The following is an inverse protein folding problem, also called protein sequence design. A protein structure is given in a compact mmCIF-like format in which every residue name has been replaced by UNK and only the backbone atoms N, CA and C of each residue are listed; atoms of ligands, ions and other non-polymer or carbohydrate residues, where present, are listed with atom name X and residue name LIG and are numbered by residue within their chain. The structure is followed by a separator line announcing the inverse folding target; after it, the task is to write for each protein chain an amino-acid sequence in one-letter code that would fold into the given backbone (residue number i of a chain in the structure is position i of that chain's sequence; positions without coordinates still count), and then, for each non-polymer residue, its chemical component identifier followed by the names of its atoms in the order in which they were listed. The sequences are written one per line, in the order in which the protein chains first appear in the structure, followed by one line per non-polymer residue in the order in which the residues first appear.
data_IF_727909334691
#
_entry.id   IF_727909334691
#
_cell.length_a   1.000
_cell.length_b   1.000
_cell.length_c   1.000
_cell.angle_alpha   90.00
_cell.angle_beta   90.00
_cell.angle_gamma   90.00
#
_symmetry.space_group_name_H-M   'P 1'
#
loop_
_entity.id
_entity.type
_entity.pdbx_description
1 polymer ?
#
# COMPACT_ATOMS: atom_id res chain seq x y z
N UNK A 1 -0.20 15.73 -24.05
CA UNK A 1 0.12 16.92 -24.96
C UNK A 1 1.05 17.96 -24.37
N UNK A 2 2.63 17.88 -24.30
CA UNK A 2 3.08 19.01 -23.55
C UNK A 2 3.59 20.18 -24.70
N UNK A 3 2.88 21.33 -24.66
CA UNK A 3 3.43 22.41 -25.66
C UNK A 3 4.78 22.42 -25.06
N UNK A 4 5.90 22.60 -25.98
CA UNK A 4 6.84 23.20 -25.91
C UNK A 4 7.28 24.87 -26.32
N UNK A 5 6.88 25.92 -25.39
CA UNK A 5 7.10 27.28 -25.77
C UNK A 5 8.74 27.57 -25.65
N UNK A 6 9.25 27.73 -26.94
CA UNK A 6 10.50 28.57 -26.92
C UNK A 6 10.37 29.76 -27.55
N UNK A 7 11.18 30.52 -26.71
CA UNK A 7 11.31 32.21 -26.46
C UNK A 7 11.63 32.92 -27.12
N UNK A 8 12.03 31.80 -28.90
CA UNK A 8 12.21 33.04 -30.12
C UNK A 8 13.56 32.56 -30.84
N UNK A 9 14.48 32.03 -30.05
CA UNK A 9 15.45 31.93 -31.25
C UNK A 9 16.57 30.71 -31.14
N UNK A 10 15.51 29.73 -31.95
CA UNK A 10 16.41 28.25 -32.37
C UNK A 10 16.27 28.12 -34.25
N UNK A 11 17.06 28.72 -34.44
CA UNK A 11 17.19 29.03 -36.27
C UNK A 11 17.86 27.19 -36.17
N UNK A 12 16.98 26.32 -36.97
CA UNK A 12 17.46 25.05 -37.32
C UNK A 12 17.36 24.63 -38.69
N UNK A 13 18.19 24.86 -39.22
CA UNK A 13 18.05 24.29 -41.13
C UNK A 13 18.47 22.77 -41.55
N UNK A 14 17.05 22.24 -40.53
CA UNK A 14 17.11 20.87 -40.96
C UNK A 14 16.42 19.79 -40.23
N UNK A 15 16.10 18.80 -39.71
CA UNK A 15 15.64 18.04 -39.18
C UNK A 15 16.38 18.24 -37.21
N UNK A 16 15.47 19.01 -36.50
CA UNK A 16 15.57 19.20 -35.29
C UNK A 16 14.96 18.01 -34.35
N UNK A 17 15.88 17.16 -34.12
CA UNK A 17 15.79 16.10 -33.06
C UNK A 17 16.17 15.82 -32.09
N UNK A 18 15.06 16.50 -31.26
CA UNK A 18 15.16 16.51 -29.40
C UNK A 18 15.71 15.19 -29.02
N UNK A 19 16.51 14.14 -28.82
CA UNK A 19 16.81 13.35 -27.99
C UNK A 19 16.81 13.77 -26.58
N UNK A 20 15.48 13.58 -25.92
CA UNK A 20 15.09 13.81 -24.72
C UNK A 20 16.51 12.27 -23.39
N UNK A 21 17.32 13.16 -23.87
CA UNK A 21 18.59 11.70 -22.72
C UNK A 21 18.03 12.43 -21.09
N UNK A 22 16.85 12.65 -21.01
CA UNK A 22 15.97 12.15 -19.74
C UNK A 22 15.95 10.59 -19.68
N UNK A 23 17.06 10.05 -18.75
CA UNK A 23 17.39 8.49 -18.34
C UNK A 23 15.76 8.31 -17.59
N UNK A 24 14.37 8.48 -18.09
CA UNK A 24 13.39 8.46 -17.17
C UNK A 24 12.80 7.02 -17.96
N UNK A 25 13.99 6.10 -18.43
CA UNK A 25 14.08 4.58 -17.91
C UNK A 25 14.06 4.45 -16.34
N UNK A 26 13.26 4.18 -15.40
CA UNK A 26 13.20 3.50 -14.41
C UNK A 26 14.07 2.42 -14.16
N UNK A 27 15.75 2.82 -13.31
CA UNK A 27 16.27 1.88 -13.59
C UNK A 27 16.04 0.54 -13.02
N UNK A 28 16.47 -0.43 -13.54
CA UNK A 28 16.40 -1.99 -12.82
C UNK A 28 17.25 -1.87 -11.64
N UNK A 29 16.50 -2.39 -10.34
CA UNK A 29 16.89 -2.33 -9.54
C UNK A 29 18.86 -3.09 -9.52
N UNK A 30 18.90 -3.99 -10.46
CA UNK A 30 20.30 -4.60 -10.45
C UNK A 30 21.17 -3.34 -10.96
N UNK A 31 20.94 -2.75 -11.57
CA UNK A 31 22.13 -1.62 -11.94
C UNK A 31 22.26 0.09 -11.21
N UNK A 32 21.59 -0.08 -10.25
CA UNK A 32 21.44 0.84 -9.14
C UNK A 32 23.48 0.40 -8.06
N UNK A 33 23.78 0.87 -7.84
CA UNK A 33 25.00 0.87 -7.02
C UNK A 33 24.56 0.54 -5.53
N UNK A 34 25.39 0.05 -4.84
CA UNK A 34 25.27 -0.12 -3.41
C UNK A 34 24.76 0.76 -2.35
N UNK A 35 25.08 1.40 -2.62
CA UNK A 35 24.98 3.17 -1.67
C UNK A 35 23.11 3.59 -1.91
N UNK A 36 22.94 3.46 -3.76
CA UNK A 36 21.44 3.67 -3.66
C UNK A 36 20.48 2.79 -3.31
N UNK A 37 20.87 1.31 -3.23
CA UNK A 37 19.96 -0.04 -3.29
C UNK A 37 19.29 0.31 -1.90
N UNK A 38 20.64 0.50 -0.36
CA UNK A 38 20.73 0.99 0.62
C UNK A 38 19.59 2.21 1.48
N UNK A 39 19.68 3.34 0.61
CA UNK A 39 18.22 4.43 0.93
C UNK A 39 17.59 3.95 -0.47
N UNK A 40 17.14 3.03 -0.80
CA UNK A 40 15.85 3.05 -1.51
C UNK A 40 15.54 2.15 -0.94
N UNK A 41 16.17 0.81 -0.34
CA UNK A 41 15.00 0.18 0.99
C UNK A 41 14.51 0.71 2.11
N UNK A 42 14.84 1.48 2.98
CA UNK A 42 14.12 2.05 3.91
C UNK A 42 12.85 3.02 2.89
N UNK A 43 13.04 3.91 1.83
CA UNK A 43 11.96 4.42 1.12
C UNK A 43 10.63 3.36 0.43
N UNK A 44 11.16 2.09 0.22
CA UNK A 44 10.30 1.51 -0.34
C UNK A 44 9.70 1.13 0.95
N UNK A 45 10.19 0.59 2.18
CA UNK A 45 9.60 -0.05 3.22
C UNK A 45 8.50 1.02 3.90
N UNK A 46 9.19 2.45 3.95
CA UNK A 46 8.12 3.31 4.54
C UNK A 46 6.76 3.48 3.42
N UNK A 47 7.32 3.07 2.35
CA UNK A 47 5.74 3.23 1.34
C UNK A 47 4.85 2.26 1.47
N UNK A 48 5.30 1.20 1.78
CA UNK A 48 4.26 0.07 2.32
C UNK A 48 3.97 0.28 3.54
N UNK A 49 4.24 0.71 4.31
CA UNK A 49 3.82 0.71 5.99
C UNK A 49 2.97 1.93 5.49
N UNK A 50 2.92 3.03 4.58
CA UNK A 50 2.05 4.54 4.44
C UNK A 50 0.67 4.13 3.77
N UNK A 51 1.20 3.44 2.81
CA UNK A 51 0.00 2.43 2.30
C UNK A 51 -0.76 2.07 3.13
N UNK A 52 -0.59 0.88 3.94
CA UNK A 52 -0.93 -0.15 5.02
C UNK A 52 -1.29 0.80 5.75
N UNK A 53 -1.03 1.91 6.74
CA UNK A 53 -1.80 3.25 7.22
C UNK A 53 -2.84 3.66 6.65
N UNK A 54 -2.88 4.17 5.35
CA UNK A 54 -3.75 4.32 4.47
C UNK A 54 -5.14 3.25 4.37
N UNK A 55 -4.70 2.45 4.39
CA UNK A 55 -6.14 1.24 4.14
C UNK A 55 -6.87 0.98 5.48
N UNK A 56 -5.77 0.96 6.42
CA UNK A 56 -6.67 1.13 7.88
C UNK A 56 -7.35 2.55 8.42
N UNK A 57 -6.59 3.39 8.08
CA UNK A 57 -7.33 5.41 8.37
C UNK A 57 -8.76 5.09 7.28
N UNK A 58 -9.17 4.61 6.05
CA UNK A 58 -9.99 4.33 5.61
C UNK A 58 -10.78 3.46 5.97
N UNK A 59 -11.07 2.27 6.57
CA UNK A 59 -11.48 1.48 6.95
C UNK A 59 -11.68 1.35 9.05
N UNK A 60 -11.25 1.93 9.18
CA UNK A 60 -11.35 2.35 10.86
C UNK A 60 -12.53 2.82 11.32
N UNK A 61 -13.49 3.78 10.38
CA UNK A 61 -14.70 4.50 10.33
C UNK A 61 -15.50 3.03 10.30
N UNK A 62 -15.35 2.42 9.51
CA UNK A 62 -16.64 1.35 9.46
C UNK A 62 -16.53 0.24 11.12
N UNK A 63 -15.35 0.13 10.98
CA UNK A 63 -15.15 -1.17 12.66
C UNK A 63 -15.52 -0.84 13.56
N UNK A 64 -15.42 0.46 13.92
CA UNK A 64 -15.82 1.41 15.17
C UNK A 64 -17.61 1.75 14.88
N UNK A 65 -17.90 2.36 13.59
CA UNK A 65 -19.28 2.11 13.96
C UNK A 65 -19.94 0.51 14.10
N UNK A 66 -19.25 -0.65 13.37
CA UNK A 66 -20.02 -1.86 13.61
C UNK A 66 -20.18 -2.15 15.09
N UNK A 67 -18.69 -1.60 15.79
CA UNK A 67 -18.50 -1.92 17.49
C UNK A 67 -19.60 -1.51 17.99
N UNK A 68 -20.08 -0.07 17.62
CA UNK A 68 -20.83 0.91 18.36
C UNK A 68 -22.67 0.40 18.34
N UNK A 69 -22.69 -0.36 17.10
CA UNK A 69 -24.30 -0.82 16.53
C UNK A 69 -24.11 -1.87 17.25
N UNK A 70 -23.13 -3.21 17.29
CA UNK A 70 -23.41 -4.25 18.22
C UNK A 70 -23.40 -4.04 19.81
N UNK A 71 -22.80 -2.98 20.17
CA UNK A 71 -23.02 -2.67 21.83
C UNK A 71 -24.19 -2.19 21.49
N UNK A 72 -24.52 -1.16 21.27
CA UNK A 72 -26.16 -0.22 21.10
C UNK A 72 -27.46 -1.90 20.83
N UNK A 73 -26.95 -2.82 20.22
CA UNK A 73 -28.02 -3.63 19.90
C UNK A 73 -28.02 -4.74 21.11
N UNK A 74 -26.71 -5.12 21.42
CA UNK A 74 -26.89 -6.05 22.90
C UNK A 74 -27.57 -4.82 24.10
N UNK A 75 -27.36 -3.80 24.34
CA UNK A 75 -27.77 -2.75 25.30
C UNK A 75 -29.28 -2.78 25.17
N UNK A 76 -29.93 -2.59 24.15
CA UNK A 76 -31.01 -3.01 23.43
C UNK A 76 -32.11 -4.63 23.43
N UNK A 77 -31.48 -5.58 23.57
CA UNK A 77 -31.85 -6.21 23.97
C UNK A 77 -31.98 -6.65 24.70
N UNK A 78 -30.92 -6.61 26.15
CA UNK A 78 -31.33 -7.03 27.51
C UNK A 78 -31.68 -5.96 28.35
N UNK A 79 -32.29 -4.85 27.77
CA UNK A 79 -33.19 -3.93 28.35
C UNK A 79 -34.53 -4.66 27.86
N UNK A 80 -35.00 -4.93 26.88
CA UNK A 80 -35.80 -5.86 26.59
C UNK A 80 -35.95 -7.11 26.68
N UNK A 81 -35.50 -7.96 27.27
CA UNK A 81 -35.36 -9.00 27.83
C UNK A 81 -35.78 -10.39 26.63
N UNK A 82 -35.53 -9.55 25.50
CA UNK A 82 -35.00 -10.59 24.32
C UNK A 82 -34.28 -11.71 23.99
N UNK A 83 -33.17 -11.61 24.66
CA UNK A 83 -32.23 -12.44 24.40
C UNK A 83 -32.33 -14.00 24.05
N UNK A 84 -32.73 -14.19 22.58
CA UNK A 84 -33.30 -15.88 22.25
C UNK A 84 -31.80 -16.37 21.91
N UNK A 85 -31.95 -17.58 21.36
CA UNK A 85 -30.97 -18.48 21.01
C UNK A 85 -30.20 -17.98 19.75
N UNK A 86 -31.28 -17.31 18.88
CA UNK A 86 -31.29 -16.87 17.34
C UNK A 86 -30.14 -15.58 17.84
N UNK A 87 -30.35 -14.83 19.12
CA UNK A 87 -29.55 -13.42 19.00
C UNK A 87 -27.94 -14.11 19.33
N UNK A 88 -27.70 -14.89 20.22
CA UNK A 88 -26.99 -15.33 20.57
C UNK A 88 -25.97 -16.15 19.03
N UNK A 89 -26.73 -16.64 18.14
CA UNK A 89 -26.06 -16.97 16.65
C UNK A 89 -25.89 -16.11 15.94
N UNK A 90 -26.54 -14.87 15.69
CA UNK A 90 -26.40 -14.06 15.28
C UNK A 90 -25.39 -13.08 15.29
N UNK A 91 -25.05 -13.00 17.31
CA UNK A 91 -23.93 -12.13 17.76
C UNK A 91 -22.72 -13.26 16.97
N UNK A 92 -22.58 -14.13 17.25
CA UNK A 92 -21.76 -15.34 17.17
C UNK A 92 -21.35 -15.31 15.59
N UNK A 93 -22.55 -15.65 14.88
CA UNK A 93 -21.85 -15.49 13.09
C UNK A 93 -21.33 -13.68 12.72
N UNK A 94 -21.67 -12.54 13.66
CA UNK A 94 -21.27 -11.56 13.21
C UNK A 94 -20.35 -11.35 13.64
N UNK A 95 -19.47 -11.55 14.67
CA UNK A 95 -18.08 -11.60 15.14
C UNK A 95 -17.26 -12.11 14.45
N UNK A 96 -17.74 -13.70 14.05
CA UNK A 96 -16.78 -14.31 12.65
C UNK A 96 -16.53 -14.01 11.79
N UNK A 97 -17.89 -13.08 10.97
CA UNK A 97 -17.91 -12.61 9.91
C UNK A 97 -16.64 -11.15 10.12
N UNK A 98 -16.70 -10.56 11.10
CA UNK A 98 -16.27 -9.34 11.36
C UNK A 98 -14.48 -9.88 11.08
N UNK A 99 -14.12 -10.87 12.16
CA UNK A 99 -12.88 -11.41 12.27
C UNK A 99 -12.10 -11.73 10.86
N UNK A 100 -13.15 -12.45 10.41
CA UNK A 100 -12.76 -12.86 9.27
C UNK A 100 -12.55 -11.76 7.74
N UNK A 101 -13.51 -11.02 7.63
CA UNK A 101 -13.26 -9.38 7.11
C UNK A 101 -12.13 -8.81 7.36
N UNK A 102 -11.52 -8.80 9.10
CA UNK A 102 -10.50 -7.92 9.41
C UNK A 102 -9.04 -9.11 8.77
N UNK A 103 -9.44 -10.34 8.99
CA UNK A 103 -8.14 -11.45 8.11
C UNK A 103 -7.86 -10.43 6.56
N UNK A 104 -9.12 -10.82 6.10
CA UNK A 104 -8.79 -10.09 4.59
C UNK A 104 -8.38 -8.58 4.37
N UNK A 105 -8.60 -7.71 5.59
CA UNK A 105 -8.09 -6.08 5.36
C UNK A 105 -6.11 -6.34 5.58
N UNK A 106 -5.77 -7.10 6.30
CA UNK A 106 -4.48 -7.16 6.45
C UNK A 106 -3.86 -8.07 5.51
N UNK A 107 -4.53 -8.73 4.11
CA UNK A 107 -3.78 -9.44 3.25
C UNK A 107 -3.08 -8.08 2.21
N UNK A 108 -2.22 -8.25 1.67
CA UNK A 108 -0.94 -7.40 1.47
C UNK A 108 -2.09 -7.18 -0.18
N UNK A 109 -1.88 -5.97 -0.43
CA UNK A 109 -2.27 -5.77 -1.86
C UNK A 109 -1.50 -6.08 -3.02
N UNK A 110 -1.66 -6.06 -4.45
CA UNK A 110 -0.76 -6.50 -4.89
C UNK A 110 0.44 -5.57 -5.74
N UNK A 111 0.75 -4.01 -5.12
CA UNK A 111 1.62 -3.25 -4.83
C UNK A 111 2.34 -3.42 -4.01
N UNK A 112 1.91 -3.86 -2.51
CA UNK A 112 2.64 -4.39 -1.08
C UNK A 112 3.26 -4.98 -1.71
N UNK A 113 3.05 -6.45 -1.86
CA UNK A 113 3.45 -7.59 -2.70
C UNK A 113 5.01 -7.29 -3.74
N UNK A 114 4.77 -6.21 -4.59
CA UNK A 114 5.39 -5.92 -5.83
C UNK A 114 6.52 -5.03 -4.73
N UNK A 115 6.17 -4.40 -4.07
CA UNK A 115 7.44 -3.55 -3.13
C UNK A 115 8.08 -4.37 -2.33
N UNK A 116 7.37 -5.63 -1.73
CA UNK A 116 8.02 -6.83 -0.81
C UNK A 116 8.94 -7.68 -1.67
N UNK A 117 8.39 -7.58 -2.95
CA UNK A 117 9.42 -8.83 -3.54
C UNK A 117 10.93 -7.88 -4.26
N UNK A 118 10.36 -6.22 -4.23
CA UNK A 118 11.80 -5.00 -4.71
C UNK A 118 12.86 -5.26 -3.80
N UNK A 119 11.79 -5.17 -2.20
CA UNK A 119 12.87 -5.21 -1.14
C UNK A 119 13.66 -6.41 -0.25
N UNK A 120 13.16 -7.56 -1.23
CA UNK A 120 13.93 -8.99 -1.06
C UNK A 120 14.75 -8.78 -2.31
N UNK A 121 14.65 -8.68 -2.95
CA UNK A 121 15.39 -8.49 -4.29
C UNK A 121 16.94 -7.61 -4.15
N UNK A 122 16.69 -6.62 -3.96
CA UNK A 122 17.95 -5.94 -3.02
C UNK A 122 18.55 -6.36 -1.65
N UNK A 123 17.90 -7.06 -1.19
CA UNK A 123 18.40 -7.70 -0.16
C UNK A 123 19.65 -9.36 -0.97
N UNK A 124 19.15 -9.30 -1.70
CA UNK A 124 19.31 -10.54 -1.92
C UNK A 124 20.89 -9.93 -3.27
N UNK A 125 20.67 -8.43 -3.58
CA UNK A 125 21.69 -8.09 -4.52
C UNK A 125 23.02 -7.67 -3.60
N UNK A 126 22.49 -6.63 -1.86
CA UNK A 126 23.28 -6.44 -1.19
C UNK A 126 23.78 -7.89 -0.86
N UNK A 127 23.36 -8.89 -0.36
CA UNK A 127 24.41 -9.91 0.16
C UNK A 127 25.28 -10.59 -1.00
N UNK A 128 24.96 -10.67 -2.44
CA UNK A 128 25.75 -10.71 -3.37
C UNK A 128 27.17 -10.16 -3.35
N UNK A 129 26.74 -9.28 -2.97
CA UNK A 129 27.94 -8.22 -3.36
C UNK A 129 28.72 -7.81 -1.91
N UNK A 130 28.50 -8.53 -0.78
CA UNK A 130 29.05 -8.63 0.25
C UNK A 130 28.70 -7.78 1.15
N UNK A 131 27.53 -6.66 1.00
CA UNK A 131 27.79 -5.44 1.80
C UNK A 131 26.96 -5.60 2.90
N UNK A 132 25.90 -6.52 3.10
CA UNK A 132 25.31 -7.07 4.14
C UNK A 132 25.91 -8.39 4.04
N UNK A 133 26.14 -8.68 5.45
CA UNK A 133 25.80 -10.67 6.31
C UNK A 133 24.54 -10.89 6.47
#
# INVERSE_FOLDING_TARGET
MRDFNNDGHITVQGDFTVTDNAANDHKLLIHCSSEHLLLERPFRQENIKLEQARKVKRLMPFYTLSVVLLCAAAGWATFNGKADIASFLLGGGSLYLGLSSLKLTFEPNAFQLEERNAVNEINKLLKQRRVEQ
#
